data_IF_614892325575
#
_entry.id   IF_614892325575
#
_cell.length_a   1.000
_cell.length_b   1.000
_cell.length_c   1.000
_cell.angle_alpha   90.00
_cell.angle_beta   90.00
_cell.angle_gamma   90.00
#
_symmetry.space_group_name_H-M   'P 1'
#
loop_
_entity.id
_entity.type
_entity.pdbx_description
1 polymer ?
#
# COMPACT_ATOMS: atom_id res chain seq x y z
N UNK A 1 -11.61 26.00 18.88
CA UNK A 1 -11.45 24.41 18.07
C UNK A 1 -12.78 24.36 18.08
N UNK A 2 -13.50 23.69 16.62
CA UNK A 2 -14.42 22.79 16.06
C UNK A 2 -15.20 22.16 17.17
N UNK A 3 -16.28 22.41 17.51
CA UNK A 3 -17.12 21.28 18.51
C UNK A 3 -18.14 20.58 18.01
N UNK A 4 -17.86 20.40 16.45
CA UNK A 4 -18.88 19.59 15.99
C UNK A 4 -17.85 19.44 14.53
N UNK A 5 -18.36 18.44 13.52
CA UNK A 5 -17.49 18.01 12.71
C UNK A 5 -18.66 17.01 11.74
N UNK A 6 -18.75 16.62 10.69
CA UNK A 6 -19.32 15.78 10.04
C UNK A 6 -18.82 14.43 10.15
N UNK A 7 -17.46 13.99 9.72
CA UNK A 7 -16.71 13.00 10.12
C UNK A 7 -15.20 13.51 11.11
N UNK A 8 -15.14 12.72 11.94
CA UNK A 8 -13.85 12.71 12.75
C UNK A 8 -13.24 11.20 12.86
N UNK A 9 -11.81 11.47 12.38
CA UNK A 9 -10.88 10.27 12.31
C UNK A 9 -9.91 10.52 13.40
N UNK A 10 -9.83 9.13 13.67
CA UNK A 10 -8.98 9.10 15.25
C UNK A 10 -7.75 8.80 14.68
N UNK A 11 -6.51 8.73 14.35
CA UNK A 11 -5.32 7.99 14.19
C UNK A 11 -4.59 9.06 13.00
N UNK A 12 -3.92 10.15 13.23
CA UNK A 12 -2.75 10.46 11.95
C UNK A 12 -1.89 9.50 11.64
N UNK A 13 -1.73 8.30 11.39
CA UNK A 13 -1.02 7.19 10.41
C UNK A 13 -1.83 7.38 8.84
N UNK A 14 -0.76 6.57 8.24
CA UNK A 14 -1.10 6.23 6.97
C UNK A 14 -2.78 6.43 6.37
N UNK A 15 -3.38 5.54 6.99
CA UNK A 15 -5.02 5.23 6.91
C UNK A 15 -5.90 6.45 6.98
N UNK A 16 -5.35 7.17 8.37
CA UNK A 16 -6.22 7.98 8.50
C UNK A 16 -5.88 9.33 8.09
N UNK A 17 -4.80 9.32 7.97
CA UNK A 17 -4.24 10.76 6.54
C UNK A 17 -5.07 10.72 5.38
N UNK A 18 -5.05 9.24 5.03
CA UNK A 18 -5.62 8.94 3.06
C UNK A 18 -7.09 9.10 3.40
N UNK A 19 -7.68 8.98 4.42
CA UNK A 19 -8.97 8.95 4.66
C UNK A 19 -9.26 10.35 4.65
N UNK A 20 -8.62 11.12 5.40
CA UNK A 20 -9.15 12.61 5.49
C UNK A 20 -8.78 13.43 3.98
N UNK A 21 -8.22 12.78 3.45
CA UNK A 21 -7.51 12.97 2.25
C UNK A 21 -8.90 12.99 0.87
N UNK A 22 -8.98 11.82 1.24
CA UNK A 22 -10.11 11.46 -0.04
C UNK A 22 -11.36 12.08 0.20
N UNK A 23 -11.68 12.34 1.60
CA UNK A 23 -13.29 12.95 1.75
C UNK A 23 -12.95 13.92 1.57
N UNK A 24 -11.91 14.57 1.62
CA UNK A 24 -11.92 16.29 1.36
C UNK A 24 -11.57 16.23 -0.03
N UNK A 25 -11.07 15.73 -1.05
CA UNK A 25 -10.64 15.85 -2.48
C UNK A 25 -12.51 15.14 -3.34
N UNK A 26 -13.26 14.34 -2.54
CA UNK A 26 -14.53 13.89 -2.72
C UNK A 26 -15.80 15.13 -2.44
N UNK A 27 -14.80 16.02 -1.57
CA UNK A 27 -15.56 17.55 -1.85
C UNK A 27 -16.49 17.49 -0.43
N UNK A 28 -16.14 16.81 0.51
CA UNK A 28 -16.39 16.61 2.16
C UNK A 28 -15.45 17.99 2.48
N UNK A 29 -15.94 18.76 3.49
CA UNK A 29 -14.89 20.17 3.78
C UNK A 29 -15.06 20.01 5.72
N UNK A 30 -15.98 19.51 5.87
CA UNK A 30 -16.22 19.26 7.61
C UNK A 30 -15.78 17.45 8.10
N UNK A 31 -14.27 17.81 7.83
CA UNK A 31 -13.49 16.62 8.49
C UNK A 31 -12.57 17.33 9.24
N UNK A 32 -12.56 16.18 10.34
CA UNK A 32 -11.18 16.84 11.07
C UNK A 32 -10.81 15.27 11.71
N UNK A 33 -9.65 15.64 11.66
CA UNK A 33 -8.34 14.52 11.99
C UNK A 33 -7.81 14.58 13.47
N UNK A 34 -7.78 14.07 14.15
CA UNK A 34 -7.21 13.70 15.18
C UNK A 34 -6.11 12.80 15.93
N UNK A 35 -4.91 13.33 15.96
CA UNK A 35 -3.81 12.89 16.17
C UNK A 35 -3.28 13.11 18.06
N UNK A 36 -2.80 11.81 18.71
CA UNK A 36 -2.43 11.95 19.86
C UNK A 36 -1.07 12.57 19.85
N UNK A 37 -0.34 12.61 18.89
CA UNK A 37 1.08 12.75 18.88
C UNK A 37 1.31 13.95 17.85
N UNK A 38 2.15 13.28 16.96
CA UNK A 38 3.02 13.92 15.61
C UNK A 38 1.83 13.38 14.40
N UNK A 39 1.76 13.46 13.18
CA UNK A 39 1.43 12.87 12.20
C UNK A 39 2.51 11.74 11.98
N UNK A 40 1.89 10.68 11.66
CA UNK A 40 2.92 9.42 11.30
C UNK A 40 3.55 8.93 12.81
N UNK A 41 3.61 9.14 14.01
CA UNK A 41 4.06 8.92 15.00
C UNK A 41 3.67 7.62 15.43
N UNK A 42 2.61 6.79 14.64
CA UNK A 42 2.19 5.52 14.97
C UNK A 42 3.65 4.54 14.43
N UNK A 43 2.96 3.66 13.95
CA UNK A 43 3.37 2.39 13.02
C UNK A 43 4.38 3.38 11.39
N UNK A 44 3.39 3.72 10.95
CA UNK A 44 3.65 4.84 9.57
C UNK A 44 5.09 4.97 9.95
N UNK A 45 5.49 5.61 11.08
CA UNK A 45 6.63 6.82 10.53
C UNK A 45 7.71 5.89 10.97
N UNK A 46 7.40 4.40 11.33
CA UNK A 46 8.49 3.90 11.65
C UNK A 46 8.26 2.48 10.68
N UNK A 47 7.57 2.60 9.85
CA UNK A 47 7.58 1.44 8.24
C UNK A 47 8.91 1.39 7.74
N UNK A 48 9.31 0.74 7.54
CA UNK A 48 10.19 0.16 6.18
C UNK A 48 10.22 0.90 4.97
N UNK A 49 9.31 1.08 4.48
CA UNK A 49 8.47 1.62 3.35
C UNK A 49 8.18 0.85 2.31
N UNK A 50 8.84 -0.51 2.63
CA UNK A 50 8.75 -1.22 1.39
C UNK A 50 7.30 -1.68 1.04
N UNK A 51 6.89 -1.47 -0.81
CA UNK A 51 5.62 -1.72 -1.13
C UNK A 51 5.74 -3.14 -2.43
N UNK A 52 4.76 -3.95 -1.79
CA UNK A 52 4.55 -5.02 -2.76
C UNK A 52 3.14 -5.52 -3.39
N UNK A 53 3.17 -6.58 -4.22
CA UNK A 53 2.12 -6.88 -4.73
C UNK A 53 1.86 -8.41 -4.83
N UNK A 54 3.34 -8.98 -4.32
CA UNK A 54 2.71 -10.63 -4.08
C UNK A 54 1.59 -10.92 -2.83
N UNK A 55 0.90 -11.54 -3.19
CA UNK A 55 0.21 -12.18 -1.88
C UNK A 55 -0.65 -13.60 -2.65
N UNK A 56 -0.86 -14.13 -1.08
CA UNK A 56 -1.59 -15.54 -1.23
C UNK A 56 -2.99 -14.99 -1.58
N UNK A 57 -3.80 -14.26 -1.46
CA UNK A 57 -4.76 -14.24 -1.67
C UNK A 57 -5.53 -13.13 -2.64
N UNK A 58 -6.60 -13.62 -3.77
CA UNK A 58 -6.53 -12.73 -4.82
C UNK A 58 -7.26 -10.96 -4.62
N UNK A 59 -7.82 -11.01 -3.40
CA UNK A 59 -8.49 -9.66 -3.30
C UNK A 59 -7.05 -9.12 -2.53
N UNK A 60 -6.17 -9.49 -1.75
CA UNK A 60 -5.00 -8.78 -1.57
C UNK A 60 -4.03 -8.45 -2.58
N UNK A 61 -4.12 -9.35 -3.71
CA UNK A 61 -3.27 -8.71 -4.98
C UNK A 61 -4.19 -7.67 -5.80
N UNK A 62 -5.35 -7.78 -6.08
CA UNK A 62 -5.74 -6.72 -6.44
C UNK A 62 -5.81 -5.19 -5.71
N UNK A 63 -6.17 -5.07 -4.43
CA UNK A 63 -5.53 -4.28 -3.90
C UNK A 63 -4.31 -3.31 -3.63
N UNK A 64 -3.14 -4.41 -3.38
CA UNK A 64 -1.87 -3.90 -3.96
C UNK A 64 -1.82 -3.58 -5.23
N UNK A 65 -1.91 -4.28 -6.00
CA UNK A 65 -2.21 -3.68 -7.47
C UNK A 65 -2.66 -2.07 -7.38
N UNK A 66 -3.45 -2.10 -7.21
CA UNK A 66 -4.48 -1.02 -7.20
C UNK A 66 -3.52 -0.15 -6.29
N UNK A 67 -2.86 0.18 -5.00
CA UNK A 67 -2.14 0.60 -3.98
C UNK A 67 -0.48 1.64 -4.92
N UNK A 68 -0.69 0.05 -5.82
CA UNK A 68 1.17 0.35 -6.91
C UNK A 68 0.76 1.54 -7.53
N UNK A 69 -0.83 1.60 -8.61
CA UNK A 69 -1.38 2.44 -9.74
C UNK A 69 -1.76 3.50 -8.97
N UNK A 70 -2.07 4.00 -7.58
CA UNK A 70 -1.80 5.06 -6.93
C UNK A 70 -0.89 5.51 -6.73
N UNK A 71 0.41 5.14 -6.19
CA UNK A 71 1.38 5.77 -5.47
C UNK A 71 2.15 6.28 -6.79
N UNK A 72 2.34 5.66 -8.07
CA UNK A 72 3.21 5.97 -9.49
C UNK A 72 2.35 7.78 -9.91
N UNK A 73 0.85 7.53 -9.55
CA UNK A 73 0.41 8.57 -9.95
C UNK A 73 0.37 9.77 -8.76
N UNK A 74 0.80 9.79 -7.39
CA UNK A 74 0.31 10.51 -6.39
C UNK A 74 1.47 11.56 -6.21
N UNK A 75 2.88 11.39 -6.28
CA UNK A 75 3.43 12.32 -6.62
C UNK A 75 3.25 13.94 -7.33
N UNK A 76 2.53 13.50 -8.77
CA UNK A 76 1.79 14.42 -9.68
C UNK A 76 0.60 15.22 -9.00
N UNK A 77 -0.12 14.55 -8.34
CA UNK A 77 -1.80 14.36 -7.70
C UNK A 77 -1.39 15.40 -6.66
N UNK A 78 -0.17 15.41 -5.69
CA UNK A 78 0.00 16.27 -4.41
C UNK A 78 0.84 17.35 -4.62
N UNK A 79 1.36 16.81 -6.32
CA UNK A 79 2.86 18.32 -6.30
C UNK A 79 4.05 17.95 -5.39
N UNK A 80 4.04 17.48 -4.53
CA UNK A 80 5.31 16.73 -3.55
C UNK A 80 6.11 15.30 -4.15
N UNK A 81 7.46 15.75 -4.21
CA UNK A 81 7.88 14.17 -4.08
C UNK A 81 7.95 13.54 -2.75
N UNK A 82 7.05 11.79 -2.98
CA UNK A 82 6.98 10.95 -2.27
C UNK A 82 8.20 10.26 -1.95
N UNK A 83 9.30 10.55 -2.37
CA UNK A 83 10.47 9.25 -2.80
C UNK A 83 9.90 7.98 -3.34
N UNK A 84 8.44 7.64 -3.78
CA UNK A 84 9.08 6.18 -4.60
C UNK A 84 9.56 5.72 -5.97
N UNK A 85 10.13 5.09 -5.38
CA UNK A 85 11.11 3.97 -6.35
C UNK A 85 10.59 2.62 -6.70
N UNK A 86 10.29 2.28 -7.67
CA UNK A 86 10.16 0.80 -8.09
C UNK A 86 11.14 0.08 -8.79
N UNK A 87 11.85 -0.45 -7.74
CA UNK A 87 12.94 -1.41 -8.10
C UNK A 87 12.65 -3.16 -8.35
N UNK A 88 11.17 -3.29 -8.14
CA UNK A 88 10.84 -5.08 -7.49
C UNK A 88 10.77 -5.48 -6.33
N UNK A 89 10.80 -6.77 -6.50
CA UNK A 89 10.63 -6.93 -5.04
C UNK A 89 10.82 -8.76 -5.14
N UNK A 90 11.59 -9.09 -4.91
CA UNK A 90 12.27 -10.56 -4.71
C UNK A 90 11.60 -11.00 -3.33
N UNK A 91 10.97 -12.80 -3.67
CA UNK A 91 10.95 -13.33 -2.30
C UNK A 91 11.56 -14.79 -2.51
N UNK A 92 11.98 -15.20 -1.56
CA UNK A 92 13.06 -16.12 -1.55
C UNK A 92 12.21 -17.57 -1.25
N UNK A 93 12.32 -18.73 -2.10
CA UNK A 93 11.54 -19.86 -1.36
C UNK A 93 13.06 -20.57 -1.11
N UNK A 94 13.02 -21.14 0.88
CA UNK A 94 14.23 -21.93 0.82
C UNK A 94 13.87 -23.70 0.97
N UNK A 95 12.39 -23.74 1.41
CA UNK A 95 11.81 -25.40 0.91
C UNK A 95 10.96 -25.62 -0.04
N UNK A 96 11.16 -27.00 -0.39
CA UNK A 96 10.40 -27.32 -1.82
C UNK A 96 8.38 -27.03 -1.43
N UNK A 97 8.43 -27.43 -0.16
CA UNK A 97 6.77 -26.63 0.35
C UNK A 97 6.52 -25.03 0.26
N UNK A 98 7.94 -24.25 0.35
CA UNK A 98 7.73 -22.86 -0.13
C UNK A 98 7.39 -22.77 -1.53
N UNK A 99 8.51 -23.53 -2.33
CA UNK A 99 8.66 -23.26 -3.95
C UNK A 99 7.17 -23.61 -4.35
N UNK A 100 6.76 -24.63 -3.80
CA UNK A 100 5.14 -25.29 -4.06
C UNK A 100 4.27 -24.23 -4.26
N UNK A 101 4.29 -23.37 -2.70
CA UNK A 101 2.94 -22.82 -2.37
C UNK A 101 3.49 -21.35 -3.33
N UNK A 102 4.44 -21.14 -3.42
CA UNK A 102 4.72 -20.04 -4.51
C UNK A 102 4.36 -20.14 -6.20
N UNK A 103 4.31 -21.10 -6.56
CA UNK A 103 4.25 -21.49 -8.19
C UNK A 103 2.67 -21.64 -7.89
N UNK A 104 1.71 -22.13 -6.88
CA UNK A 104 0.60 -21.83 -6.58
C UNK A 104 -0.01 -20.54 -6.41
N UNK A 105 0.66 -19.64 -5.77
CA UNK A 105 0.37 -18.18 -5.77
C UNK A 105 0.82 -17.18 -7.06
N UNK A 106 2.23 -17.69 -8.22
CA UNK A 106 2.51 -17.00 -8.87
C UNK A 106 1.45 -17.22 -9.92
N UNK A 107 0.95 -18.50 -10.05
CA UNK A 107 -0.57 -18.94 -11.03
C UNK A 107 -1.56 -17.89 -11.11
N UNK A 108 -2.00 -18.00 -9.52
CA UNK A 108 -3.19 -17.29 -8.90
C UNK A 108 -3.09 -15.75 -9.25
N UNK A 109 -1.40 -15.18 -9.29
CA UNK A 109 -1.39 -13.84 -9.57
C UNK A 109 -0.95 -13.46 -10.83
N UNK A 110 -1.15 -14.51 -11.56
CA UNK A 110 -0.61 -13.56 -12.80
C UNK A 110 -2.49 -14.01 -13.56
N UNK A 111 -3.07 -14.74 -13.03
CA UNK A 111 -4.88 -14.63 -12.97
C UNK A 111 -5.16 -13.44 -13.05
N UNK A 112 -5.08 -12.75 -11.83
CA UNK A 112 -5.06 -11.44 -11.46
C UNK A 112 -4.72 -10.12 -12.29
N UNK A 113 -3.92 -10.55 -13.80
CA UNK A 113 -2.81 -9.86 -14.20
C UNK A 113 -1.18 -8.96 -13.32
N UNK A 114 -1.40 -9.65 -12.46
CA UNK A 114 0.07 -9.02 -11.89
C UNK A 114 1.19 -9.77 -12.87
N UNK A 115 1.92 -8.57 -13.15
CA UNK A 115 3.24 -8.69 -13.74
C UNK A 115 4.00 -9.63 -12.66
N UNK A 116 4.20 -10.65 -12.47
CA UNK A 116 5.18 -11.66 -11.62
C UNK A 116 5.44 -13.06 -12.33
N UNK A 117 6.66 -13.28 -12.00
CA UNK A 117 7.76 -14.19 -12.38
C UNK A 117 8.10 -14.91 -11.67
N UNK A 118 8.26 -16.83 -11.57
CA UNK A 118 9.06 -17.42 -10.76
C UNK A 118 10.84 -17.13 -11.30
N UNK A 119 11.72 -16.80 -10.37
CA UNK A 119 13.12 -17.30 -11.14
C UNK A 119 13.69 -18.23 -10.31
N UNK A 120 14.73 -19.05 -11.27
CA UNK A 120 15.32 -20.24 -11.48
C UNK A 120 16.50 -19.77 -10.12
N UNK A 121 17.49 -20.02 -9.26
CA UNK A 121 18.34 -19.52 -9.13
C UNK A 121 19.39 -19.33 -9.94
N UNK A 122 19.60 -19.64 -11.34
CA UNK A 122 20.44 -18.89 -11.93
C UNK A 122 20.21 -17.68 -12.34
N UNK A 123 18.50 -16.88 -12.24
CA UNK A 123 18.26 -16.02 -12.77
C UNK A 123 18.07 -14.94 -11.53
N UNK A 124 18.54 -15.31 -10.83
CA UNK A 124 18.35 -14.22 -9.52
C UNK A 124 20.19 -13.81 -9.63
#
# INVERSE_FOLDING_TARGET
MKNKACVTIIGGGVVGSATAYYLAKNGLTDVVLLERDYLSSGSTGRCGGGIRQQWSERMNVRLAMRSVEHFKNFEREVGLNIEYFQGGYLLLAYTEEEEALFKKNVAMQQEEGLDVVLLSREET
#
